data_IF_818592837350
#
_entry.id   IF_818592837350
#
_cell.length_a   1.000
_cell.length_b   1.000
_cell.length_c   1.000
_cell.angle_alpha   90.00
_cell.angle_beta   90.00
_cell.angle_gamma   90.00
#
_symmetry.space_group_name_H-M   'P 1'
#
loop_
_entity.id
_entity.type
_entity.pdbx_description
1 polymer ?
#
# COMPACT_ATOMS: atom_id res chain seq x y z
N UNK A 1 -29.43 -30.50 10.73
CA UNK A 1 -29.85 -28.88 10.16
C UNK A 1 -28.19 -28.53 10.72
N UNK A 2 -27.35 -27.59 9.54
CA UNK A 2 -26.30 -27.02 9.58
C UNK A 2 -26.54 -25.23 9.89
N UNK A 3 -26.36 -25.19 11.24
CA UNK A 3 -25.78 -23.84 11.52
C UNK A 3 -24.93 -22.65 11.06
N UNK A 4 -25.48 -22.33 10.24
CA UNK A 4 -24.74 -21.08 9.40
C UNK A 4 -24.71 -19.76 10.31
N UNK A 5 -23.78 -20.11 11.49
CA UNK A 5 -23.48 -18.55 11.98
C UNK A 5 -23.09 -17.85 10.87
N UNK A 6 -23.90 -16.63 10.39
CA UNK A 6 -23.69 -15.74 9.67
C UNK A 6 -22.79 -15.07 10.37
N UNK A 7 -21.61 -15.16 10.46
CA UNK A 7 -20.84 -13.39 10.69
C UNK A 7 -20.68 -12.91 9.57
N UNK A 8 -21.02 -11.21 9.88
CA UNK A 8 -21.26 -10.57 8.55
C UNK A 8 -19.80 -10.14 8.26
N UNK A 9 -19.34 -10.37 7.26
CA UNK A 9 -18.23 -10.53 6.42
C UNK A 9 -18.29 -8.68 6.21
N UNK A 10 -18.01 -7.57 6.90
CA UNK A 10 -17.78 -5.82 6.98
C UNK A 10 -16.60 -6.06 5.76
N UNK A 11 -16.74 -5.06 5.26
CA UNK A 11 -16.15 -4.77 3.70
C UNK A 11 -14.50 -4.23 4.33
N UNK A 12 -13.59 -4.57 4.29
CA UNK A 12 -12.37 -3.90 4.50
C UNK A 12 -11.71 -2.62 4.07
N UNK A 13 -12.79 -1.93 3.44
CA UNK A 13 -12.49 -0.52 2.60
C UNK A 13 -11.77 0.65 3.39
N UNK A 14 -11.05 1.54 3.63
CA UNK A 14 -10.80 2.38 4.55
C UNK A 14 -10.82 3.95 3.86
N UNK A 15 -12.29 3.90 2.71
CA UNK A 15 -12.67 5.07 2.24
C UNK A 15 -11.32 5.90 0.95
N UNK A 16 -10.03 5.08 0.62
CA UNK A 16 -9.25 5.23 -0.15
C UNK A 16 -9.15 4.73 -1.17
N UNK A 17 -9.42 4.86 -2.67
CA UNK A 17 -9.54 4.16 -3.58
C UNK A 17 -8.49 4.58 -4.64
N UNK A 18 -7.37 4.23 -4.46
CA UNK A 18 -5.81 4.51 -5.05
C UNK A 18 -5.20 3.59 -5.52
N UNK A 19 -5.11 3.26 -6.66
CA UNK A 19 -4.59 2.15 -7.84
C UNK A 19 -2.92 2.38 -7.60
N UNK A 20 -2.37 1.61 -6.88
CA UNK A 20 -1.00 1.23 -6.78
C UNK A 20 -0.30 0.37 -8.66
N UNK A 21 1.19 0.29 -8.22
CA UNK A 21 1.64 0.08 -9.05
C UNK A 21 1.34 -1.12 -9.81
N UNK A 22 0.88 -2.05 -8.98
CA UNK A 22 0.76 -3.52 -9.11
C UNK A 22 -0.95 -3.86 -9.65
N UNK A 23 -1.51 -2.80 -9.95
CA UNK A 23 -2.93 -2.92 -10.06
C UNK A 23 -3.87 -3.15 -9.24
N UNK A 24 -3.38 -2.80 -7.62
CA UNK A 24 -4.19 -3.16 -6.21
C UNK A 24 -4.43 -1.82 -5.48
N UNK A 25 -5.34 -1.94 -4.70
CA UNK A 25 -5.48 -0.73 -3.70
C UNK A 25 -4.99 -0.69 -3.03
N UNK A 26 -4.11 0.76 -2.59
CA UNK A 26 -3.12 1.12 -1.91
C UNK A 26 -4.08 0.99 -0.20
N UNK A 27 -4.63 0.82 -0.14
CA UNK A 27 -5.76 0.91 1.05
C UNK A 27 -6.05 -0.63 1.50
N UNK A 28 -6.82 -1.22 0.93
CA UNK A 28 -7.47 -2.74 0.93
C UNK A 28 -7.16 -3.49 0.16
N UNK A 29 -6.20 -3.47 -0.98
CA UNK A 29 -5.11 -4.22 -1.27
C UNK A 29 -6.20 -5.56 -2.23
N UNK A 30 -7.44 -4.81 -2.84
CA UNK A 30 -8.20 -4.86 -3.66
C UNK A 30 -8.11 -5.18 -5.37
N UNK A 31 -8.04 -5.75 -5.99
CA UNK A 31 -8.28 -5.42 -7.53
C UNK A 31 -9.52 -4.90 -7.83
N UNK A 32 -9.52 -3.95 -9.19
CA UNK A 32 -10.56 -3.65 -9.59
C UNK A 32 -11.78 -3.97 -9.71
N UNK A 33 -11.28 -5.69 -10.24
CA UNK A 33 -12.84 -6.28 -10.65
C UNK A 33 -13.09 -7.03 -8.74
N UNK A 34 -12.51 -6.98 -7.80
CA UNK A 34 -12.99 -7.26 -6.65
C UNK A 34 -13.24 -6.07 -6.01
N UNK A 35 -13.30 -5.07 -6.29
CA UNK A 35 -13.95 -3.60 -5.55
C UNK A 35 -15.64 -3.61 -6.38
N UNK A 36 -15.52 -3.44 -7.90
CA UNK A 36 -16.69 -3.65 -8.57
C UNK A 36 -17.86 -4.54 -8.19
N UNK A 37 -17.28 -6.03 -8.22
CA UNK A 37 -18.44 -7.25 -7.89
C UNK A 37 -18.58 -7.21 -6.37
N UNK A 38 -17.59 -6.61 -5.33
CA UNK A 38 -18.19 -6.85 -3.82
C UNK A 38 -19.39 -6.87 -3.74
N UNK A 39 -19.99 -6.18 -3.76
CA UNK A 39 -21.84 -6.39 -3.64
C UNK A 39 -22.27 -7.80 -4.20
N UNK A 40 -22.03 -8.13 -4.96
CA UNK A 40 -22.64 -9.22 -5.86
C UNK A 40 -21.58 -10.42 -5.27
N UNK A 41 -20.80 -10.83 -4.95
CA UNK A 41 -19.82 -11.71 -4.12
C UNK A 41 -21.08 -12.65 -3.18
N UNK A 42 -20.73 -13.57 -3.50
CA UNK A 42 -21.17 -14.74 -2.23
C UNK A 42 -20.00 -14.46 -0.77
N UNK A 43 -20.83 -15.08 0.69
CA UNK A 43 -19.95 -14.67 1.71
C UNK A 43 -18.65 -15.09 1.61
N UNK A 44 -18.82 -16.10 0.91
CA UNK A 44 -17.67 -17.42 1.30
C UNK A 44 -16.34 -16.74 -0.27
N UNK A 45 -17.00 -16.54 -1.02
CA UNK A 45 -15.51 -15.54 -1.81
C UNK A 45 -15.38 -14.19 -1.11
N UNK A 46 -16.17 -13.09 -0.47
CA UNK A 46 -15.90 -12.46 0.54
C UNK A 46 -14.81 -12.51 1.36
N UNK A 47 -14.74 -13.91 1.84
CA UNK A 47 -14.17 -14.21 3.11
C UNK A 47 -12.81 -14.38 2.40
N UNK A 48 -12.74 -15.10 1.41
CA UNK A 48 -11.63 -15.19 0.45
C UNK A 48 -10.40 -14.33 -0.01
N UNK A 49 -11.56 -13.46 -0.55
CA UNK A 49 -10.71 -11.74 -0.86
C UNK A 49 -10.30 -11.05 0.28
N UNK A 50 -10.45 -11.27 1.23
CA UNK A 50 -9.94 -10.47 2.44
C UNK A 50 -8.56 -11.42 2.88
N UNK A 51 -8.77 -12.58 3.12
CA UNK A 51 -7.64 -13.61 3.16
C UNK A 51 -6.64 -13.11 2.45
N UNK A 52 -6.84 -13.05 0.86
CA UNK A 52 -5.92 -12.39 0.27
C UNK A 52 -5.56 -11.29 -0.14
N UNK A 53 -6.55 -10.28 0.62
CA UNK A 53 -5.74 -8.86 0.49
C UNK A 53 -5.36 -8.47 1.97
N UNK A 54 -5.25 -9.36 2.87
CA UNK A 54 -4.52 -9.84 4.19
C UNK A 54 -2.75 -10.32 3.53
N UNK A 55 -2.86 -11.20 2.74
CA UNK A 55 -1.96 -11.46 2.66
C UNK A 55 -0.79 -11.12 1.91
N UNK A 56 -1.31 -9.84 0.55
CA UNK A 56 -1.06 -9.10 -0.11
C UNK A 56 -0.83 -7.92 0.84
N UNK A 57 -1.26 -7.74 1.69
CA UNK A 57 -0.59 -6.50 2.83
C UNK A 57 0.72 -6.91 3.44
N UNK A 58 0.85 -7.90 4.06
CA UNK A 58 1.54 -8.80 4.66
C UNK A 58 3.02 -8.98 3.31
N UNK A 59 2.46 -9.10 2.46
CA UNK A 59 3.77 -9.23 1.34
C UNK A 59 4.72 -8.08 1.09
N UNK A 60 3.68 -7.10 0.42
CA UNK A 60 3.68 -5.59 0.19
C UNK A 60 4.53 -5.11 1.87
N UNK A 61 4.36 -4.98 2.56
CA UNK A 61 4.91 -4.56 4.21
C UNK A 61 6.47 -5.49 4.00
N UNK A 62 6.29 -6.13 4.36
CA UNK A 62 7.84 -7.34 3.51
C UNK A 62 8.74 -6.68 2.75
N UNK A 63 7.85 -6.56 1.40
CA UNK A 63 9.21 -5.70 0.69
C UNK A 63 9.24 -4.54 0.63
N UNK A 64 8.28 -3.54 1.60
CA UNK A 64 8.79 -2.07 2.07
C UNK A 64 9.87 -2.22 3.15
N UNK A 65 10.01 -3.58 4.01
CA UNK A 65 11.19 -3.71 5.01
C UNK A 65 12.87 -3.71 4.35
N UNK A 66 12.51 -4.78 3.74
CA UNK A 66 13.59 -5.02 2.65
C UNK A 66 14.39 -3.87 2.03
N UNK A 67 13.63 -2.51 1.66
CA UNK A 67 14.28 -1.86 1.13
C UNK A 67 14.69 -0.42 2.34
N UNK A 68 14.61 -0.94 3.39
CA UNK A 68 14.55 0.21 4.42
C UNK A 68 15.65 0.06 5.71
N UNK A 69 16.60 -0.68 4.69
CA UNK A 69 18.26 -1.03 5.58
C UNK A 69 18.95 -0.90 4.84
N UNK A 70 20.28 0.05 4.97
CA UNK A 70 20.56 1.46 5.64
C UNK A 70 21.57 2.42 4.62
N UNK A 71 21.10 3.24 3.93
CA UNK A 71 22.20 3.66 3.59
C UNK A 71 22.46 5.45 3.87
N UNK A 72 22.89 5.05 5.54
CA UNK A 72 23.22 6.47 6.04
C UNK A 72 24.59 6.77 5.13
N UNK A 73 24.54 8.12 4.49
CA UNK A 73 25.93 9.10 4.65
C UNK A 73 25.09 10.66 4.45
N UNK A 74 25.08 10.99 5.28
CA UNK A 74 25.68 12.35 5.53
C UNK A 74 26.69 12.68 6.56
N UNK A 75 27.89 12.44 6.30
CA UNK A 75 27.93 13.97 7.15
C UNK A 75 29.45 15.02 6.02
N UNK A 76 29.03 15.99 6.28
CA UNK A 76 30.03 16.86 6.35
C UNK A 76 31.38 17.13 5.12
N UNK A 77 31.39 18.69 4.54
CA UNK A 77 32.31 19.35 4.22
C UNK A 77 33.74 18.80 3.01
N UNK A 78 33.61 20.16 2.37
CA UNK A 78 34.74 20.38 1.08
C UNK A 78 34.64 20.24 -0.26
N UNK A 79 33.96 21.79 -0.41
CA UNK A 79 34.55 22.47 -1.41
C UNK A 79 34.09 24.41 -0.83
N UNK A 80 35.12 24.72 -0.22
CA UNK A 80 35.40 26.58 -0.43
C UNK A 80 36.65 26.16 -1.32
N UNK A 81 36.03 27.51 -2.16
CA UNK A 81 36.79 28.17 -3.32
C UNK A 81 35.42 29.00 -3.57
N UNK A 82 35.38 30.64 -3.12
CA UNK A 82 35.99 31.28 -3.35
C UNK A 82 36.32 32.03 -4.98
N UNK A 83 35.62 32.87 -5.03
CA UNK A 83 36.02 34.50 -5.89
C UNK A 83 34.91 34.57 -6.36
N UNK A 84 34.43 35.57 -7.25
CA UNK A 84 35.00 36.51 -7.01
C UNK A 84 34.00 37.42 -8.02
N UNK A 85 33.54 39.17 -7.80
CA UNK A 85 32.85 39.71 -9.01
C UNK A 85 31.42 40.25 -9.05
N UNK A 86 30.77 40.82 -7.96
CA UNK A 86 30.04 42.10 -8.49
C UNK A 86 29.49 41.83 -9.76
N UNK A 87 27.76 42.57 -9.33
CA UNK A 87 27.73 43.71 -10.25
C UNK A 87 26.02 44.15 -9.71
N UNK A 88 26.18 45.28 -8.89
CA UNK A 88 25.02 45.76 -8.77
C UNK A 88 24.98 47.21 -10.12
N UNK A 89 23.98 46.79 -11.03
CA UNK A 89 23.18 48.11 -11.11
C UNK A 89 21.86 48.07 -11.22
#
# INVERSE_FOLDING_TARGET
MKQIEIFEITSPCIGVCQSGAKGFCVGCYRSREERVHWINLEQDVQSKIIKACAARKKRAKAAQNKKKSPTGTSPQLGFVDDSFNQKDQ
#
